data_IF_017174762437
#
_entry.id   IF_017174762437
#
_cell.length_a   1.000
_cell.length_b   1.000
_cell.length_c   1.000
_cell.angle_alpha   90.00
_cell.angle_beta   90.00
_cell.angle_gamma   90.00
#
_symmetry.space_group_name_H-M   'P 1'
#
loop_
_entity.id
_entity.type
_entity.pdbx_description
1 polymer ?
#
# COMPACT_ATOMS: atom_id res chain seq x y z
N UNK A 1 -1.74 -1.50 -14.71
CA UNK A 1 -1.66 -2.76 -13.07
C UNK A 1 -2.55 -1.71 -12.19
N UNK A 2 -2.34 -0.73 -12.30
CA UNK A 2 -3.11 -0.25 -10.37
C UNK A 2 -4.59 0.27 -11.20
N UNK A 3 -5.29 0.00 -12.17
CA UNK A 3 -6.34 0.18 -12.38
C UNK A 3 -7.14 -1.50 -12.14
N UNK A 4 -6.31 -2.52 -12.43
CA UNK A 4 -6.89 -3.98 -12.12
C UNK A 4 -6.90 -4.15 -10.26
N UNK A 5 -5.58 -3.30 -10.32
CA UNK A 5 -5.63 -3.84 -8.39
C UNK A 5 -6.82 -2.66 -7.39
N UNK A 6 -7.19 -1.52 -8.08
CA UNK A 6 -8.28 -1.12 -7.46
C UNK A 6 -9.35 -1.06 -7.48
N UNK A 7 -9.70 -1.72 -9.05
CA UNK A 7 -10.96 -3.03 -8.91
C UNK A 7 -11.03 -4.21 -8.01
N UNK A 8 -9.77 -4.86 -7.97
CA UNK A 8 -9.65 -5.81 -6.82
C UNK A 8 -10.02 -5.31 -5.60
N UNK A 9 -9.62 -3.76 -5.21
CA UNK A 9 -9.99 -3.63 -3.83
C UNK A 9 -11.45 -3.29 -3.57
N UNK A 10 -11.92 -2.72 -4.53
CA UNK A 10 -13.40 -2.22 -5.09
C UNK A 10 -14.15 -3.72 -4.77
N UNK A 11 -13.48 -4.82 -5.49
CA UNK A 11 -14.63 -5.50 -5.58
C UNK A 11 -14.30 -6.46 -3.98
N UNK A 12 -12.89 -6.23 -3.26
CA UNK A 12 -12.70 -6.55 -2.05
C UNK A 12 -13.72 -6.21 -1.03
N UNK A 13 -14.17 -4.95 -0.79
CA UNK A 13 -15.19 -4.83 -0.02
C UNK A 13 -16.77 -5.29 -0.39
N UNK A 14 -17.06 -5.66 -1.75
CA UNK A 14 -18.31 -6.26 -1.15
C UNK A 14 -18.44 -8.53 -1.35
N UNK A 15 -16.89 -8.78 -1.39
CA UNK A 15 -17.35 -10.06 -0.89
C UNK A 15 -16.52 -10.77 0.31
N UNK A 16 -15.97 -9.66 1.36
CA UNK A 16 -15.49 -10.11 2.62
C UNK A 16 -14.48 -11.13 2.58
N UNK A 17 -13.83 -11.58 1.42
CA UNK A 17 -12.62 -12.28 1.56
C UNK A 17 -11.83 -12.03 0.56
N UNK A 18 -10.31 -11.70 0.65
CA UNK A 18 -8.84 -10.80 -0.37
C UNK A 18 -8.75 -12.41 -1.21
N UNK A 19 -8.40 -13.37 -0.40
CA UNK A 19 -8.24 -14.64 -1.25
C UNK A 19 -9.01 -14.75 -2.53
N UNK A 20 -10.24 -15.09 -1.97
CA UNK A 20 -11.27 -15.10 -2.88
C UNK A 20 -11.60 -14.01 -3.74
N UNK A 21 -11.33 -12.29 -3.89
CA UNK A 21 -11.41 -11.47 -4.60
C UNK A 21 -10.26 -11.34 -5.08
N UNK A 22 -9.18 -11.44 -5.14
CA UNK A 22 -7.85 -11.56 -5.50
C UNK A 22 -7.68 -12.94 -6.91
N UNK A 23 -8.04 -14.18 -6.59
CA UNK A 23 -8.24 -15.37 -7.00
C UNK A 23 -9.36 -15.08 -8.09
N UNK A 24 -10.23 -14.07 -8.55
CA UNK A 24 -11.30 -13.72 -9.52
C UNK A 24 -10.76 -12.90 -9.90
N UNK A 25 -9.60 -12.09 -10.20
CA UNK A 25 -8.96 -11.44 -10.90
C UNK A 25 -7.54 -11.83 -11.64
N UNK A 26 -7.40 -12.79 -11.43
CA UNK A 26 -5.84 -13.87 -11.53
C UNK A 26 -4.85 -13.12 -11.19
N UNK A 27 -4.80 -12.35 -9.79
CA UNK A 27 -3.88 -11.73 -8.60
C UNK A 27 -3.21 -12.81 -7.75
N UNK A 28 -1.49 -13.37 -8.10
CA UNK A 28 -1.05 -14.19 -7.16
C UNK A 28 -0.65 -13.87 -6.32
N UNK A 29 -0.32 -14.81 -5.36
CA UNK A 29 0.04 -14.14 -3.40
C UNK A 29 1.11 -13.48 -3.42
N UNK A 30 1.99 -13.10 -4.36
CA UNK A 30 3.25 -12.46 -4.14
C UNK A 30 2.90 -11.14 -4.54
N UNK A 31 2.27 -10.90 -5.44
CA UNK A 31 1.76 -9.67 -6.05
C UNK A 31 0.70 -9.10 -4.70
N UNK A 32 -0.10 -10.21 -4.00
CA UNK A 32 -1.30 -9.69 -2.87
C UNK A 32 0.23 -9.11 -1.51
N UNK A 33 1.47 -10.01 -1.61
CA UNK A 33 1.92 -9.63 -0.30
C UNK A 33 2.86 -8.39 -0.46
N UNK A 34 3.38 -8.31 -2.08
CA UNK A 34 4.27 -7.15 -2.65
C UNK A 34 3.15 -5.69 -2.52
N UNK A 35 2.08 -6.02 -2.46
CA UNK A 35 0.93 -4.68 -2.56
C UNK A 35 0.18 -4.22 -1.23
N UNK A 36 0.33 -5.52 -0.17
CA UNK A 36 -0.32 -4.81 1.17
C UNK A 36 0.58 -3.94 2.16
N UNK A 37 1.98 -3.60 1.55
CA UNK A 37 2.37 -2.05 2.01
C UNK A 37 2.07 -1.04 1.65
N UNK A 38 1.02 -1.10 0.36
CA UNK A 38 0.16 0.27 0.16
C UNK A 38 -0.91 -0.02 0.74
N UNK A 39 -1.32 -0.94 1.21
CA UNK A 39 -2.63 -0.18 1.84
C UNK A 39 -2.19 -0.36 3.59
N UNK A 40 -1.42 -0.78 3.80
CA UNK A 40 -0.87 -0.49 5.55
C UNK A 40 -0.17 0.84 5.61
N UNK A 41 0.31 1.43 4.63
CA UNK A 41 0.33 2.81 4.65
C UNK A 41 -0.65 3.56 4.53
N UNK A 42 -1.53 3.10 3.42
CA UNK A 42 -3.01 4.13 3.40
C UNK A 42 -3.88 4.32 4.79
N UNK A 43 -4.04 3.60 5.39
CA UNK A 43 -4.52 3.24 7.08
C UNK A 43 -3.47 3.98 8.06
N UNK A 44 -2.20 3.46 8.25
CA UNK A 44 -1.12 3.96 9.35
C UNK A 44 -0.97 5.03 9.05
N UNK A 45 -0.77 5.84 7.82
CA UNK A 45 0.03 7.20 7.48
C UNK A 45 -0.39 7.67 6.12
N UNK A 46 -2.28 8.65 6.56
CA UNK A 46 -3.34 8.32 5.03
C UNK A 46 -1.93 9.66 4.08
N UNK A 47 -1.87 10.82 4.94
CA UNK A 47 -0.81 11.84 4.49
C UNK A 47 0.57 11.61 3.57
N UNK A 48 1.23 10.89 4.33
CA UNK A 48 2.15 10.39 3.76
C UNK A 48 2.03 9.23 2.28
N UNK A 49 1.00 8.22 2.49
CA UNK A 49 0.55 7.77 1.27
C UNK A 49 -0.21 8.66 0.06
N UNK A 50 -0.58 9.89 0.36
CA UNK A 50 -1.06 10.97 -0.43
C UNK A 50 -0.28 10.87 -1.13
N UNK A 51 0.59 11.82 -0.58
CA UNK A 51 2.18 12.64 -1.00
C UNK A 51 2.88 11.67 -1.97
N UNK A 52 3.10 10.37 -1.94
CA UNK A 52 3.27 9.39 -2.62
C UNK A 52 2.43 8.72 -3.63
N UNK A 53 1.57 9.38 -3.98
CA UNK A 53 0.55 8.74 -5.30
C UNK A 53 1.26 9.48 -6.35
N UNK A 54 1.31 8.88 -7.57
CA UNK A 54 2.13 8.51 -8.50
C UNK A 54 1.10 9.54 -9.16
N UNK A 55 1.68 10.73 -10.02
CA UNK A 55 1.37 11.50 -11.13
C UNK A 55 0.81 11.41 -12.15
N UNK A 56 1.28 10.14 -12.57
CA UNK A 56 1.22 9.39 -13.64
C UNK A 56 0.38 7.72 -13.59
N UNK A 57 -0.71 7.95 -13.09
CA UNK A 57 -1.37 6.04 -12.82
C UNK A 57 -1.48 5.16 -13.83
N UNK A 58 -1.04 5.73 -15.46
CA UNK A 58 -1.08 4.74 -16.09
C UNK A 58 0.37 4.12 -16.67
N UNK A 59 0.87 4.60 -16.29
CA UNK A 59 2.52 3.87 -16.81
C UNK A 59 3.24 3.82 -15.37
N UNK A 60 2.59 3.88 -14.63
CA UNK A 60 3.79 3.38 -13.59
C UNK A 60 3.44 2.00 -13.17
N UNK A 61 4.56 0.85 -12.77
CA UNK A 61 4.62 -0.12 -12.49
C UNK A 61 4.33 -0.43 -10.83
N UNK A 62 3.75 -1.05 -10.66
CA UNK A 62 2.46 -1.12 -9.03
C UNK A 62 3.54 -1.91 -8.05
N UNK A 63 4.25 -2.39 -8.62
CA UNK A 63 5.91 -2.77 -8.02
C UNK A 63 6.71 -1.74 -7.35
N UNK A 64 7.02 -0.75 -8.62
CA UNK A 64 8.00 0.05 -7.92
C UNK A 64 7.55 1.48 -7.13
N UNK A 65 6.12 1.54 -7.05
CA UNK A 65 5.04 1.97 -6.10
C UNK A 65 4.54 1.56 -4.97
N UNK A 66 4.92 -0.11 -4.60
CA UNK A 66 4.91 -0.69 -3.34
C UNK A 66 6.02 -0.31 -2.84
N UNK A 67 7.56 -0.62 -3.68
CA UNK A 67 8.49 -0.46 -3.02
C UNK A 67 8.71 0.77 -2.34
N UNK A 68 8.37 2.11 -2.92
CA UNK A 68 8.07 3.46 -2.19
C UNK A 68 7.17 3.44 -1.34
N UNK A 69 6.28 2.91 -1.08
CA UNK A 69 5.43 3.20 0.42
C UNK A 69 6.08 2.16 1.27
N UNK A 70 6.85 1.18 1.02
CA UNK A 70 7.86 0.42 2.16
C UNK A 70 8.73 1.31 2.77
N UNK A 71 9.40 1.94 1.39
CA UNK A 71 10.30 3.33 2.34
C UNK A 71 9.95 3.94 3.03
N UNK A 72 8.67 4.54 2.59
CA UNK A 72 7.89 5.46 3.13
C UNK A 72 7.37 5.03 4.60
N UNK A 73 7.21 4.09 4.98
CA UNK A 73 6.40 3.22 6.06
C UNK A 73 7.75 2.88 7.10
N UNK A 74 8.81 2.37 6.95
CA UNK A 74 10.08 2.43 7.47
C UNK A 74 10.69 3.88 7.98
N UNK A 75 10.30 4.99 7.08
CA UNK A 75 10.91 6.27 7.92
C UNK A 75 9.63 6.84 8.78
N UNK A 76 8.63 6.75 8.61
CA UNK A 76 7.13 6.84 9.61
C UNK A 76 7.87 6.37 10.42
N UNK A 77 7.86 4.85 10.26
CA UNK A 77 8.14 4.44 12.09
C UNK A 77 9.03 4.91 12.50
N UNK A 78 9.99 4.79 12.13
CA UNK A 78 11.63 5.46 12.74
C UNK A 78 11.33 6.69 13.51
N UNK A 79 10.72 7.68 12.51
CA UNK A 79 10.15 8.82 13.04
C UNK A 79 9.35 9.14 14.94
N UNK A 80 8.50 8.12 14.32
CA UNK A 80 7.87 7.40 15.53
C UNK A 80 8.31 6.46 16.41
N UNK A 81 9.66 6.34 16.25
CA UNK A 81 10.27 5.56 17.57
C UNK A 81 11.66 6.51 17.99
N UNK A 82 11.55 7.84 17.33
CA UNK A 82 12.20 8.56 17.98
C UNK A 82 12.09 9.77 19.01
N UNK A 83 10.90 9.20 20.06
CA UNK A 83 10.41 9.99 20.77
C UNK A 83 10.58 8.93 21.68
N UNK A 84 11.42 9.32 23.43
CA UNK A 84 11.66 10.54 23.86
C UNK A 84 12.81 10.86 23.72
N UNK A 85 13.11 12.20 23.57
CA UNK A 85 13.86 12.69 23.74
C UNK A 85 13.65 13.23 25.38
N UNK A 86 14.84 12.51 26.73
CA UNK A 86 14.95 12.95 27.76
C UNK A 86 15.79 13.88 27.90
N UNK A 87 14.90 14.95 28.18
CA UNK A 87 15.87 16.74 28.59
C UNK A 87 14.96 17.03 29.89
N UNK A 88 15.52 15.80 30.96
CA UNK A 88 15.55 16.99 32.66
C UNK A 88 17.11 16.37 33.22
#
# INVERSE_FOLDING_TARGET
IIRRYKNALKRFTKFGSMKKAFAKINVDRNTIGRTAIIAELAITYPDTFKELLPTDEVNEKISEFAERCRRANNRSKEKKWTAPTNNA
#
